data_IF_713171922265
#
_entry.id   IF_713171922265
#
_cell.length_a   1.000
_cell.length_b   1.000
_cell.length_c   1.000
_cell.angle_alpha   90.00
_cell.angle_beta   90.00
_cell.angle_gamma   90.00
#
_symmetry.space_group_name_H-M   'P 1'
#
loop_
_entity.id
_entity.type
_entity.pdbx_description
1 polymer ?
#
# COMPACT_ATOMS: atom_id res chain seq x y z
N UNK A 1 -5.83 -3.13 -72.18
CA UNK A 1 -5.58 -3.87 -71.38
C UNK A 1 -5.75 -2.86 -70.29
N UNK A 2 -6.79 -2.41 -69.63
CA UNK A 2 -6.91 -1.60 -68.69
C UNK A 2 -6.69 -2.83 -67.15
N UNK A 3 -5.29 -2.13 -66.05
CA UNK A 3 -5.49 -3.08 -64.79
C UNK A 3 -6.49 -2.39 -64.02
N UNK A 4 -7.13 -2.48 -63.24
CA UNK A 4 -8.01 -2.59 -62.18
C UNK A 4 -7.31 -3.05 -61.41
N UNK A 5 -6.52 -1.66 -60.14
CA UNK A 5 -6.09 -1.32 -58.57
C UNK A 5 -7.48 -1.87 -57.95
N UNK A 6 -7.44 -2.98 -57.13
CA UNK A 6 -8.52 -2.99 -55.70
C UNK A 6 -7.92 -2.62 -54.95
N UNK A 7 -7.66 -1.30 -54.04
CA UNK A 7 -7.35 -1.28 -53.23
C UNK A 7 -8.07 -1.76 -51.93
N UNK A 8 -7.96 -2.93 -51.27
CA UNK A 8 -8.93 -3.43 -49.64
C UNK A 8 -7.63 -2.62 -48.75
N UNK A 9 -9.19 -1.94 -48.43
CA UNK A 9 -8.83 -1.09 -47.27
C UNK A 9 -9.13 -1.74 -46.32
N UNK A 10 -8.37 -2.82 -45.37
CA UNK A 10 -8.08 -3.48 -44.12
C UNK A 10 -8.92 -2.21 -42.80
N UNK A 11 -10.35 -2.43 -42.86
CA UNK A 11 -11.08 -1.74 -41.47
C UNK A 11 -10.32 -2.50 -40.75
N UNK A 12 -9.81 -2.29 -39.70
CA UNK A 12 -9.49 -3.03 -38.34
C UNK A 12 -10.10 -2.01 -37.52
N UNK A 13 -11.31 -3.05 -37.01
CA UNK A 13 -12.51 -2.57 -36.20
C UNK A 13 -11.71 -3.13 -34.70
N UNK A 14 -10.87 -2.24 -34.22
CA UNK A 14 -10.66 -2.22 -32.82
C UNK A 14 -12.50 -2.40 -32.08
N UNK A 15 -12.49 -3.59 -31.82
CA UNK A 15 -13.40 -3.88 -30.54
C UNK A 15 -12.91 -3.31 -28.98
N UNK A 16 -13.76 -2.11 -29.12
CA UNK A 16 -13.98 -1.51 -27.24
C UNK A 16 -14.15 -2.57 -27.05
N UNK A 17 -13.83 -3.70 -26.03
CA UNK A 17 -14.35 -4.28 -25.16
C UNK A 17 -15.01 -3.07 -24.43
N UNK A 18 -16.34 -3.26 -24.32
CA UNK A 18 -17.12 -2.16 -23.63
C UNK A 18 -16.94 -2.19 -22.07
N UNK A 19 -15.73 -0.90 -21.40
CA UNK A 19 -15.39 -1.26 -19.66
C UNK A 19 -16.76 -1.78 -19.15
N UNK A 20 -16.40 -2.73 -18.24
CA UNK A 20 -17.41 -3.03 -17.09
C UNK A 20 -17.78 -2.03 -16.53
N UNK A 21 -18.81 -1.18 -16.48
CA UNK A 21 -19.11 0.20 -15.70
C UNK A 21 -19.18 -0.35 -14.44
N UNK A 22 -18.85 0.08 -13.13
CA UNK A 22 -19.41 -0.46 -12.18
C UNK A 22 -20.85 -0.08 -12.00
N UNK A 23 -22.21 -0.50 -11.76
CA UNK A 23 -23.09 -0.28 -11.21
C UNK A 23 -23.32 0.32 -9.94
N UNK A 24 -23.25 0.93 -9.52
CA UNK A 24 -23.39 1.52 -7.78
C UNK A 24 -24.79 1.34 -7.38
N UNK A 25 -24.96 0.88 -6.41
CA UNK A 25 -26.39 0.49 -5.09
C UNK A 25 -27.03 -0.50 -6.06
N UNK A 26 -25.97 -1.53 -6.81
CA UNK A 26 -26.54 -2.48 -7.40
C UNK A 26 -26.44 -3.68 -6.18
N UNK A 27 -27.22 -4.89 -6.06
CA UNK A 27 -26.59 -5.49 -4.87
C UNK A 27 -26.25 -6.39 -5.51
N UNK A 28 -25.02 -7.43 -5.67
CA UNK A 28 -24.25 -8.48 -6.31
C UNK A 28 -24.20 -9.74 -5.17
N UNK A 29 -24.42 -10.58 -5.64
CA UNK A 29 -24.45 -12.05 -5.29
C UNK A 29 -22.97 -12.60 -5.10
N UNK A 30 -21.95 -13.15 -4.24
CA UNK A 30 -20.69 -13.76 -4.83
C UNK A 30 -21.46 -15.08 -3.85
N UNK A 31 -20.38 -16.32 -3.98
CA UNK A 31 -21.01 -17.61 -3.30
C UNK A 31 -19.54 -17.81 -2.63
N UNK A 32 -19.68 -18.14 -1.31
CA UNK A 32 -18.55 -18.54 -0.22
C UNK A 32 -17.11 -19.42 -0.76
N UNK A 33 -17.65 -20.08 -1.97
CA UNK A 33 -16.34 -20.46 -2.87
C UNK A 33 -15.34 -19.34 -3.61
N UNK A 34 -16.26 -18.31 -4.14
CA UNK A 34 -15.64 -17.45 -4.82
C UNK A 34 -15.15 -16.25 -3.98
N UNK A 35 -15.48 -16.48 -2.83
CA UNK A 35 -14.76 -15.81 -2.04
C UNK A 35 -13.68 -16.00 -1.30
N UNK A 36 -13.42 -17.25 -0.84
CA UNK A 36 -12.84 -17.70 -0.25
C UNK A 36 -11.61 -17.79 -1.13
N UNK A 37 -11.29 -18.18 -2.64
CA UNK A 37 -10.58 -17.95 -3.51
C UNK A 37 -9.94 -16.75 -3.82
N UNK A 38 -11.07 -15.81 -3.89
CA UNK A 38 -10.42 -14.19 -3.66
C UNK A 38 -9.64 -14.01 -2.50
N UNK A 39 -9.67 -14.38 -1.54
CA UNK A 39 -9.50 -13.50 -0.31
C UNK A 39 -8.14 -14.46 -0.29
N UNK A 40 -7.78 -15.65 -0.78
CA UNK A 40 -7.06 -16.60 -0.84
C UNK A 40 -5.89 -15.99 -1.69
N UNK A 41 -6.68 -15.38 -3.09
CA UNK A 41 -5.99 -15.20 -4.13
C UNK A 41 -4.98 -13.85 -3.29
N UNK A 42 -5.77 -12.79 -2.89
CA UNK A 42 -4.71 -11.57 -1.90
C UNK A 42 -3.75 -11.55 -1.15
N UNK A 43 -4.17 -13.00 -0.11
CA UNK A 43 -3.18 -13.21 0.63
C UNK A 43 -1.44 -13.83 0.44
N UNK A 44 -2.27 -14.78 -0.59
CA UNK A 44 -1.15 -15.29 -1.38
C UNK A 44 -0.09 -14.12 -2.72
N UNK A 45 -0.79 -13.26 -3.26
CA UNK A 45 -0.27 -12.58 -3.73
C UNK A 45 0.76 -11.33 -3.42
N UNK A 46 -0.01 -10.93 -2.18
CA UNK A 46 0.83 -10.02 -1.21
C UNK A 46 2.12 -11.06 -1.01
N UNK A 47 1.97 -11.58 0.06
CA UNK A 47 3.11 -12.80 0.23
C UNK A 47 3.89 -13.05 -0.86
N UNK A 48 3.70 -13.56 -1.97
CA UNK A 48 4.33 -13.63 -3.09
C UNK A 48 5.35 -12.46 -3.31
N UNK A 49 4.85 -11.59 -4.06
CA UNK A 49 4.96 -9.84 -4.18
C UNK A 49 6.03 -9.72 -3.33
N UNK A 50 5.77 -9.56 -1.98
CA UNK A 50 6.83 -9.24 -0.79
C UNK A 50 7.97 -10.18 -0.96
N UNK A 51 8.02 -11.59 -0.80
CA UNK A 51 8.92 -12.30 -1.00
C UNK A 51 10.15 -12.15 -2.39
N UNK A 52 9.58 -11.87 -3.32
CA UNK A 52 9.62 -11.73 -5.03
C UNK A 52 10.15 -10.71 -5.06
N UNK A 53 10.30 -8.95 -4.54
CA UNK A 53 10.77 -7.91 -4.10
C UNK A 53 12.06 -8.10 -3.25
N UNK A 54 11.44 -8.91 -1.76
CA UNK A 54 12.62 -8.56 -0.84
C UNK A 54 14.54 -8.44 -0.56
N UNK A 55 14.78 -9.32 -1.87
CA UNK A 55 15.77 -9.25 -2.67
C UNK A 55 16.72 -7.76 -2.86
N UNK A 56 15.31 -7.29 -3.81
CA UNK A 56 15.96 -5.53 -3.95
C UNK A 56 15.45 -4.54 -3.39
N UNK A 57 14.61 -4.71 -2.29
CA UNK A 57 14.09 -3.28 -1.45
C UNK A 57 15.49 -2.67 -1.18
N UNK A 58 14.67 -1.19 -1.54
CA UNK A 58 15.96 -0.49 -1.24
C UNK A 58 17.18 0.13 -1.70
N UNK A 59 17.84 -1.36 -2.50
CA UNK A 59 18.91 -1.25 -3.27
C UNK A 59 18.53 -0.27 -4.77
N UNK A 60 17.53 -0.21 -5.44
CA UNK A 60 17.28 0.17 -6.24
C UNK A 60 16.67 2.10 -6.20
N UNK A 61 17.39 2.99 -5.57
CA UNK A 61 16.98 4.48 -5.43
C UNK A 61 16.48 5.14 -6.20
N UNK A 62 16.10 5.46 -7.00
CA UNK A 62 15.55 6.50 -7.77
C UNK A 62 16.23 5.99 -9.53
N UNK A 63 16.07 4.32 -9.41
CA UNK A 63 16.25 3.92 -10.90
C UNK A 63 15.57 2.67 -11.03
N UNK A 64 15.30 2.10 -12.10
CA UNK A 64 15.00 1.09 -12.78
C UNK A 64 15.79 -0.17 -12.37
N UNK A 65 15.24 -1.11 -11.90
CA UNK A 65 15.73 -2.63 -11.92
C UNK A 65 15.59 -3.08 -13.01
N UNK A 66 17.27 -3.54 -13.84
CA UNK A 66 17.34 -3.63 -15.37
C UNK A 66 16.91 -5.17 -15.67
N UNK A 67 16.39 -5.51 -16.24
CA UNK A 67 15.66 -6.87 -16.80
C UNK A 67 16.10 -7.79 -16.86
N UNK A 68 17.59 -7.83 -17.28
CA UNK A 68 19.00 -8.85 -17.01
C UNK A 68 19.20 -8.90 -15.43
N UNK A 69 18.67 -8.37 -14.63
CA UNK A 69 18.88 -8.38 -13.11
C UNK A 69 18.15 -10.03 -12.76
N UNK A 70 18.71 -10.52 -12.16
CA UNK A 70 17.76 -11.75 -11.76
C UNK A 70 17.36 -11.22 -10.47
N UNK A 71 15.90 -11.60 -10.15
CA UNK A 71 15.40 -11.64 -9.35
C UNK A 71 15.16 -13.68 -8.68
N UNK A 72 15.61 -14.01 -7.76
CA UNK A 72 15.68 -15.30 -7.20
C UNK A 72 14.03 -15.79 -6.69
N UNK A 73 13.72 -17.06 -6.92
CA UNK A 73 12.75 -17.76 -6.85
C UNK A 73 12.63 -19.53 -6.98
N UNK A 74 12.42 -20.14 -5.99
CA UNK A 74 12.55 -21.52 -5.79
C UNK A 74 11.52 -21.95 -4.60
N UNK A 75 11.55 -23.18 -4.27
CA UNK A 75 10.16 -23.52 -3.69
C UNK A 75 10.08 -23.70 -2.63
N UNK A 76 11.29 -23.21 -1.72
CA UNK A 76 11.23 -23.37 0.08
C UNK A 76 11.11 -21.66 0.13
N UNK A 77 11.53 -20.76 -0.97
CA UNK A 77 11.76 -18.98 -0.70
C UNK A 77 10.95 -18.72 0.35
N UNK A 78 9.61 -18.76 0.56
CA UNK A 78 9.08 -17.91 1.22
C UNK A 78 9.23 -18.54 3.03
N UNK A 79 9.44 -19.91 3.10
CA UNK A 79 9.98 -20.57 4.07
C UNK A 79 11.28 -20.11 4.75
N UNK A 80 12.22 -19.84 3.67
CA UNK A 80 13.89 -19.81 4.03
C UNK A 80 13.56 -18.16 4.45
N UNK A 81 13.30 -17.35 4.20
CA UNK A 81 12.47 -15.91 4.35
C UNK A 81 11.87 -15.37 5.81
N UNK A 82 10.94 -16.60 6.18
CA UNK A 82 10.17 -16.47 7.02
C UNK A 82 11.47 -16.81 8.67
N UNK A 83 12.52 -17.76 8.31
CA UNK A 83 13.48 -18.03 9.06
C UNK A 83 14.56 -17.01 9.34
N UNK A 84 14.90 -16.45 7.97
CA UNK A 84 15.90 -15.53 7.68
C UNK A 84 16.03 -14.25 7.73
N UNK A 85 14.98 -13.81 7.31
CA UNK A 85 14.31 -11.97 7.74
C UNK A 85 13.24 -12.19 7.82
N UNK A 86 12.68 -12.35 9.26
CA UNK A 86 11.26 -12.45 9.56
C UNK A 86 10.27 -10.59 9.04
N UNK A 87 11.67 -9.68 9.61
CA UNK A 87 10.92 -7.67 8.45
C UNK A 87 10.80 -7.87 7.70
N UNK A 88 10.75 -8.59 7.05
CA UNK A 88 10.35 -8.39 5.61
C UNK A 88 8.68 -8.77 5.41
N UNK A 89 8.07 -9.26 5.59
CA UNK A 89 6.83 -9.25 6.17
C UNK A 89 6.16 -8.37 6.50
N UNK A 90 6.57 -6.88 6.59
CA UNK A 90 5.50 -5.83 7.88
C UNK A 90 4.35 -5.95 7.07
N UNK A 91 4.63 -5.55 5.58
CA UNK A 91 2.89 -5.60 5.41
C UNK A 91 1.90 -6.31 5.58
N UNK A 92 2.18 -7.75 5.66
CA UNK A 92 1.79 -8.76 6.14
C UNK A 92 1.35 -8.95 7.93
N UNK A 93 2.22 -8.72 8.76
CA UNK A 93 2.20 -9.10 10.20
C UNK A 93 1.50 -8.02 10.57
N UNK A 94 1.70 -6.70 10.28
CA UNK A 94 1.07 -5.63 10.39
C UNK A 94 -0.54 -5.54 10.34
N UNK A 95 -0.80 -5.73 9.06
CA UNK A 95 -2.05 -6.42 8.75
C UNK A 95 -2.88 -7.27 9.72
N UNK A 96 -2.19 -8.53 9.84
CA UNK A 96 -2.64 -9.03 10.93
C UNK A 96 -3.09 -8.80 12.47
N UNK A 97 -1.65 -7.65 12.62
CA UNK A 97 -1.99 -7.20 14.28
C UNK A 97 -3.78 -6.71 14.65
N UNK A 98 -3.82 -5.69 13.06
CA UNK A 98 -5.14 -5.07 12.93
C UNK A 98 -6.55 -6.21 12.86
N UNK A 99 -6.07 -6.73 12.64
CA UNK A 99 -7.19 -8.19 12.01
C UNK A 99 -7.42 -9.26 13.74
N UNK A 100 -6.39 -9.21 14.30
CA UNK A 100 -6.47 -9.54 15.76
C UNK A 100 -7.47 -9.11 16.51
N UNK A 101 -6.94 -7.62 16.51
CA UNK A 101 -7.79 -6.81 17.56
C UNK A 101 -9.04 -6.89 17.05
N UNK A 102 -9.47 -6.81 15.74
CA UNK A 102 -11.21 -6.78 15.13
C UNK A 102 -11.66 -8.42 15.56
N UNK A 103 -10.79 -9.50 15.63
CA UNK A 103 -11.12 -10.67 16.22
C UNK A 103 -11.62 -10.27 17.48
N UNK A 104 -10.74 -9.86 18.25
CA UNK A 104 -10.91 -9.77 19.78
C UNK A 104 -12.26 -8.73 20.53
N UNK A 105 -12.48 -8.17 19.54
CA UNK A 105 -13.06 -6.43 20.14
C UNK A 105 -14.02 -6.30 18.69
N UNK A 106 -14.33 -6.91 17.74
CA UNK A 106 -15.18 -6.49 16.70
C UNK A 106 -14.48 -5.70 16.16
N UNK A 107 -15.58 -5.40 14.92
CA UNK A 107 -15.34 -4.13 13.67
C UNK A 107 -15.44 -3.32 14.42
N UNK A 108 -15.85 -2.79 15.05
CA UNK A 108 -16.04 -1.58 16.27
C UNK A 108 -15.28 -1.07 17.34
N UNK A 109 -14.07 -2.46 17.11
CA UNK A 109 -12.84 -1.86 17.81
C UNK A 109 -12.40 0.01 17.53
N UNK A 110 -12.30 0.42 18.66
CA UNK A 110 -11.79 1.65 18.76
C UNK A 110 -10.28 2.02 18.51
N UNK A 111 -9.93 3.54 17.87
CA UNK A 111 -8.67 3.52 17.02
C UNK A 111 -7.66 3.56 18.55
N UNK A 112 -8.06 3.64 19.58
CA UNK A 112 -6.92 3.10 20.67
C UNK A 112 -6.54 1.78 20.86
N UNK A 113 -7.59 0.93 20.42
CA UNK A 113 -7.14 -0.33 20.52
C UNK A 113 -6.64 -1.04 19.35
N UNK A 114 -6.54 -0.60 18.27
CA UNK A 114 -5.46 -0.91 17.21
C UNK A 114 -4.31 -0.19 17.63
N UNK A 115 -4.29 1.07 18.32
CA UNK A 115 -2.82 2.14 18.37
C UNK A 115 -2.32 1.18 19.44
N UNK A 116 -3.09 0.76 20.90
CA UNK A 116 -1.92 -0.10 21.76
C UNK A 116 -1.60 -1.15 21.45
N UNK A 117 -2.64 -2.18 20.16
CA UNK A 117 -1.98 -3.30 19.85
C UNK A 117 -0.75 -3.37 18.74
N UNK A 118 -0.62 -2.33 17.91
CA UNK A 118 0.57 -1.82 17.20
C UNK A 118 1.90 -1.29 18.16
N UNK A 119 1.86 -0.45 18.95
CA UNK A 119 2.83 -0.01 19.62
C UNK A 119 3.11 -0.95 20.51
N UNK A 120 2.14 -2.06 21.08
CA UNK A 120 3.62 -2.68 22.52
C UNK A 120 3.12 -4.37 21.87
N UNK A 121 3.64 -4.40 20.34
CA UNK A 121 3.87 -5.69 19.00
C UNK A 121 6.03 -5.58 19.57
N UNK A 122 6.03 -6.80 19.48
CA UNK A 122 7.32 -6.69 19.06
C UNK A 122 8.39 -6.70 18.03
N UNK A 123 7.63 -6.19 16.97
CA UNK A 123 8.12 -6.27 15.62
C UNK A 123 8.96 -4.58 15.63
N UNK A 124 9.82 -5.00 14.91
CA UNK A 124 10.74 -3.81 14.73
C UNK A 124 10.20 -2.71 13.99
N UNK A 125 10.32 -1.23 13.70
CA UNK A 125 9.31 -0.68 13.19
C UNK A 125 10.46 1.00 12.38
N UNK A 126 10.09 1.09 11.42
CA UNK A 126 10.31 2.29 10.85
C UNK A 126 9.76 3.60 10.22
N UNK A 127 10.21 4.81 10.10
CA UNK A 127 9.75 5.45 9.15
C UNK A 127 8.30 6.28 10.08
N UNK A 128 7.31 6.30 9.28
CA UNK A 128 6.07 6.83 9.88
C UNK A 128 5.75 5.71 10.90
N UNK A 129 5.82 4.33 11.24
CA UNK A 129 5.56 3.32 11.96
C UNK A 129 6.32 3.61 13.29
N UNK A 130 7.36 3.45 13.26
CA UNK A 130 8.67 4.01 14.50
C UNK A 130 8.36 5.35 15.05
N UNK A 131 7.86 6.44 14.41
CA UNK A 131 7.44 8.17 14.66
C UNK A 131 5.97 7.43 14.94
N UNK A 132 5.12 6.89 15.55
CA UNK A 132 3.74 6.73 15.82
C UNK A 132 3.90 5.87 16.93
N UNK A 133 4.60 4.77 17.05
CA UNK A 133 4.91 3.86 18.39
C UNK A 133 5.44 4.43 19.57
N UNK A 134 6.14 5.47 19.12
CA UNK A 134 7.09 6.68 19.76
C UNK A 134 6.00 7.20 20.77
N UNK A 135 5.14 7.89 19.76
CA UNK A 135 4.05 9.00 19.93
C UNK A 135 2.73 8.36 20.78
N UNK A 136 2.31 7.21 20.52
CA UNK A 136 1.79 6.45 21.11
C UNK A 136 2.07 5.92 22.63
N UNK A 137 3.30 5.45 22.55
CA UNK A 137 4.38 4.84 24.26
C UNK A 137 4.25 6.21 25.13
N UNK A 138 4.63 7.66 24.15
CA UNK A 138 4.31 9.30 25.00
C UNK A 138 3.29 9.56 25.28
N UNK A 139 1.59 8.91 24.95
CA UNK A 139 0.48 9.29 25.52
C UNK A 139 0.24 10.07 24.37
N UNK A 140 0.37 10.20 22.96
CA UNK A 140 0.10 11.17 22.09
C UNK A 140 -0.74 9.45 20.84
N UNK A 141 -2.01 10.00 21.02
CA UNK A 141 -3.20 8.93 20.35
C UNK A 141 -3.56 9.51 19.02
N UNK A 142 -3.89 8.39 18.38
CA UNK A 142 -4.24 8.60 17.15
C UNK A 142 -5.72 10.00 17.15
N UNK A 143 -6.35 10.16 16.14
CA UNK A 143 -5.37 11.02 15.18
C UNK A 143 -4.01 11.88 15.32
N UNK A 144 -3.86 12.34 16.18
CA UNK A 144 -2.43 13.11 16.69
C UNK A 144 -1.70 12.41 16.47
N UNK A 145 -0.90 10.83 16.71
CA UNK A 145 -0.05 10.23 16.75
C UNK A 145 0.41 10.23 15.03
N UNK A 146 -0.36 10.36 13.94
CA UNK A 146 -0.40 10.02 12.49
C UNK A 146 -0.02 11.69 12.33
N UNK A 147 -0.60 12.13 12.96
CA UNK A 147 -0.55 14.01 12.19
C UNK A 147 1.02 14.68 11.76
N UNK A 148 1.33 14.82 10.68
CA UNK A 148 2.67 15.49 10.18
C UNK A 148 3.40 16.07 11.15
N UNK A 149 2.62 17.04 12.36
CA UNK A 149 3.51 18.11 13.20
C UNK A 149 3.94 16.90 14.72
N UNK A 150 3.26 15.66 14.92
CA UNK A 150 3.79 14.79 15.46
C UNK A 150 4.62 14.04 14.80
N UNK A 151 4.52 13.30 13.71
CA UNK A 151 5.38 12.57 12.65
C UNK A 151 5.64 13.52 11.76
N UNK A 152 6.63 13.18 11.24
CA UNK A 152 7.03 13.89 10.45
C UNK A 152 7.60 13.03 9.30
N UNK A 153 6.95 11.54 9.26
CA UNK A 153 7.11 10.72 8.24
C UNK A 153 5.50 10.89 7.98
N UNK A 154 4.55 11.17 7.93
CA UNK A 154 3.30 11.12 7.93
C UNK A 154 2.78 11.13 6.73
N UNK A 155 3.97 11.56 5.69
CA UNK A 155 3.61 11.30 4.13
C UNK A 155 3.97 9.89 3.47
N UNK A 156 4.81 8.99 4.63
CA UNK A 156 5.53 7.50 3.75
C UNK A 156 4.69 6.84 3.71
N UNK A 157 5.38 5.84 2.95
CA UNK A 157 4.34 4.64 2.57
C UNK A 157 3.80 3.71 3.53
N UNK A 158 3.75 3.94 5.12
CA UNK A 158 3.85 2.93 6.10
C UNK A 158 2.31 2.61 6.31
N UNK A 159 1.23 3.27 6.02
CA UNK A 159 -0.34 3.15 6.06
C UNK A 159 -0.56 2.88 4.75
N UNK A 160 -0.06 2.81 3.72
CA UNK A 160 -0.32 2.18 2.33
C UNK A 160 -0.29 0.74 2.12
N UNK A 161 0.90 0.09 2.62
CA UNK A 161 1.09 -1.59 3.03
C UNK A 161 0.01 -1.94 4.00
N UNK A 162 -0.16 -1.42 5.15
CA UNK A 162 -1.18 -1.91 6.03
C UNK A 162 -2.51 -1.64 5.78
N UNK A 163 -2.92 -1.35 4.79
CA UNK A 163 -4.27 -1.41 4.61
C UNK A 163 -5.13 -2.47 3.67
N UNK A 164 -4.31 -3.61 3.34
CA UNK A 164 -4.65 -4.81 1.92
C UNK A 164 -5.98 -5.39 2.32
N UNK A 165 -5.95 -5.61 4.30
CA UNK A 165 -6.81 -6.51 4.85
C UNK A 165 -7.97 -5.78 4.74
N UNK A 166 -8.03 -4.29 4.53
CA UNK A 166 -9.19 -3.58 5.08
C UNK A 166 -9.92 -3.49 3.84
N UNK A 167 -9.45 -3.57 2.59
CA UNK A 167 -10.33 -3.49 1.67
C UNK A 167 -10.63 -5.64 1.32
N UNK A 168 -10.09 -6.27 1.44
CA UNK A 168 -10.04 -7.61 1.71
C UNK A 168 -11.64 -8.31 2.55
N UNK A 169 -11.63 -6.82 3.81
CA UNK A 169 -12.78 -7.44 4.71
C UNK A 169 -13.82 -6.85 3.94
N UNK A 170 -13.63 -5.89 2.85
CA UNK A 170 -14.94 -4.73 2.18
C UNK A 170 -15.73 -5.30 0.98
N UNK A 171 -15.77 -6.71 0.14
CA UNK A 171 -16.45 -6.45 -0.54
C UNK A 171 -17.18 -5.93 -1.50
N UNK A 172 -16.69 -4.52 -2.44
CA UNK A 172 -17.61 -3.37 -3.09
C UNK A 172 -17.77 -2.44 -2.26
N UNK A 173 -17.56 -2.21 -1.19
CA UNK A 173 -17.44 -1.62 -0.15
C UNK A 173 -16.69 -0.42 0.49
N UNK A 174 -16.38 0.44 -0.68
CA UNK A 174 -15.32 1.17 -0.92
C UNK A 174 -15.55 2.40 0.44
N UNK A 175 -16.47 2.80 0.42
CA UNK A 175 -16.84 3.68 1.54
C UNK A 175 -16.65 3.46 2.98
N UNK A 176 -17.14 1.99 3.33
CA UNK A 176 -16.68 1.27 4.71
C UNK A 176 -15.12 1.24 4.37
N UNK A 177 -14.91 0.84 3.72
CA UNK A 177 -13.06 0.75 3.73
C UNK A 177 -12.04 1.97 4.29
N UNK A 178 -12.70 3.15 3.30
CA UNK A 178 -12.47 4.32 4.14
C UNK A 178 -12.76 4.89 5.17
N UNK A 179 -13.60 4.60 6.11
CA UNK A 179 -14.29 4.72 7.09
C UNK A 179 -12.96 3.88 8.30
N UNK A 180 -12.35 2.43 7.84
CA UNK A 180 -11.50 1.94 8.75
C UNK A 180 -10.18 2.46 8.80
N UNK A 181 -10.02 3.32 6.94
CA UNK A 181 -9.29 3.18 6.51
C UNK A 181 -8.65 4.96 7.84
N UNK A 182 -9.63 5.45 7.90
CA UNK A 182 -9.77 6.58 8.52
C UNK A 182 -9.13 6.48 9.94
N UNK A 183 -9.88 5.40 10.71
CA UNK A 183 -9.88 5.14 12.20
C UNK A 183 -8.08 4.15 12.47
N UNK A 184 -7.45 3.54 11.26
CA UNK A 184 -6.56 3.07 11.46
C UNK A 184 -5.40 3.94 10.84
N UNK A 185 -5.57 4.44 9.62
CA UNK A 185 -4.33 4.89 8.84
C UNK A 185 -3.93 6.35 9.94
N UNK A 186 -4.59 6.72 10.65
CA UNK A 186 -4.29 8.55 11.67
C UNK A 186 -3.71 7.54 12.90
N UNK A 187 -3.48 6.21 12.85
CA UNK A 187 -2.18 5.84 13.80
C UNK A 187 -0.94 6.46 13.33
N UNK A 188 -0.15 6.14 12.36
CA UNK A 188 1.28 6.52 11.39
C UNK A 188 1.02 7.65 10.37
N UNK A 189 -0.11 7.84 9.78
CA UNK A 189 -0.29 8.59 8.31
C UNK A 189 -1.25 9.89 8.69
N UNK A 190 -0.98 10.69 8.02
CA UNK A 190 -1.46 11.87 7.43
C UNK A 190 -1.86 12.52 5.92
N UNK A 191 -2.54 12.89 5.09
CA UNK A 191 -2.52 13.53 3.94
C UNK A 191 -2.25 12.39 3.12
N UNK A 192 -0.96 12.85 2.35
CA UNK A 192 -1.00 11.84 0.94
C UNK A 192 -0.46 10.40 1.30
N UNK A 193 -0.02 10.12 2.61
CA UNK A 193 0.27 9.21 3.19
C UNK A 193 -0.57 8.14 3.52
N UNK A 194 -1.79 8.85 4.25
CA UNK A 194 -2.84 8.44 4.21
C UNK A 194 -3.54 8.10 3.37
N UNK A 195 -4.22 8.77 2.24
CA UNK A 195 -4.11 8.69 1.02
C UNK A 195 -4.02 7.38 0.50
N UNK A 196 -2.94 6.75 0.77
CA UNK A 196 -2.60 5.82 0.04
C UNK A 196 -3.11 4.53 0.44
N UNK A 197 -3.05 4.52 1.71
CA UNK A 197 -4.15 3.43 2.51
C UNK A 197 -5.91 3.43 1.84
N UNK A 198 -5.98 4.49 2.21
CA UNK A 198 -7.51 4.84 1.35
C UNK A 198 -7.37 4.39 -0.10
N UNK A 199 -6.46 4.78 -0.74
CA UNK A 199 -6.80 4.10 -2.10
C UNK A 199 -6.51 2.49 -2.52
N UNK A 200 -5.38 1.91 -1.49
CA UNK A 200 -5.38 0.26 -1.84
C UNK A 200 -6.42 -0.10 -1.26
N UNK A 201 -6.83 0.19 -0.18
CA UNK A 201 -8.30 -0.19 0.48
C UNK A 201 -9.65 -0.52 -0.57
N UNK A 202 -9.44 0.63 -0.99
CA UNK A 202 -10.79 1.35 -2.10
C UNK A 202 -10.58 0.30 -3.32
N UNK A 203 -9.01 -0.61 -3.88
CA UNK A 203 -9.05 -1.18 -5.38
C UNK A 203 -8.93 -2.61 -4.58
N UNK A 204 -8.69 -2.85 -3.73
CA UNK A 204 -8.98 -4.26 -2.82
C UNK A 204 -10.47 -4.46 -2.91
N UNK A 205 -11.66 -3.62 -2.86
CA UNK A 205 -12.86 -3.54 -2.65
C UNK A 205 -13.30 -3.99 -3.27
N UNK A 206 -13.03 -2.86 -4.71
CA UNK A 206 -13.33 -3.38 -5.88
C UNK A 206 -13.35 -4.24 -6.66
N UNK A 207 -11.63 -5.15 -6.31
CA UNK A 207 -11.52 -6.71 -7.01
C UNK A 207 -12.64 -7.46 -6.76
N UNK A 208 -13.09 -7.44 -5.68
CA UNK A 208 -14.19 -8.38 -5.67
C UNK A 208 -15.21 -8.42 -6.35
N UNK A 209 -15.71 -7.09 -6.84
CA UNK A 209 -16.50 -7.38 -7.66
C UNK A 209 -16.51 -6.73 -9.07
N UNK A 210 -15.56 -6.42 -9.72
CA UNK A 210 -14.61 -5.85 -10.77
C UNK A 210 -13.64 -6.84 -11.10
N UNK A 211 -13.29 -6.88 -12.97
CA UNK A 211 -11.84 -7.44 -12.83
C UNK A 211 -11.57 -7.16 -13.99
N UNK A 212 -11.49 -5.57 -14.46
CA UNK A 212 -11.56 -4.75 -15.53
C UNK A 212 -10.42 -3.52 -14.29
N UNK A 213 -9.11 -3.85 -14.59
CA UNK A 213 -7.83 -3.21 -13.96
C UNK A 213 -8.01 -1.81 -14.17
N UNK A 214 -8.31 -1.78 -15.16
CA UNK A 214 -8.19 -0.06 -15.36
C UNK A 214 -9.74 1.06 -14.82
N UNK A 215 -10.56 -0.03 -14.54
CA UNK A 215 -12.19 1.09 -14.14
C UNK A 215 -11.88 0.41 -12.53
N UNK A 216 -10.55 -0.46 -11.86
CA UNK A 216 -10.56 -0.57 -10.24
C UNK A 216 -9.90 0.81 -10.21
N UNK A 217 -8.82 1.20 -10.67
CA UNK A 217 -7.73 1.81 -10.56
C UNK A 217 -8.40 3.46 -10.97
N UNK A 218 -9.25 3.60 -11.80
CA UNK A 218 -9.65 5.09 -11.22
C UNK A 218 -11.07 4.96 -10.98
N UNK A 219 -11.78 4.00 -10.84
CA UNK A 219 -13.30 4.11 -9.74
C UNK A 219 -12.28 4.72 -8.18
N UNK A 220 -11.40 3.44 -7.81
CA UNK A 220 -11.44 3.48 -6.34
C UNK A 220 -10.04 5.23 -5.99
N UNK A 221 -9.69 5.65 -7.44
CA UNK A 221 -9.00 7.48 -7.11
C UNK A 221 -10.35 8.43 -6.80
N UNK A 222 -11.46 7.94 -6.95
CA UNK A 222 -12.44 8.67 -6.45
C UNK A 222 -12.55 8.78 -4.95
N UNK A 223 -12.26 8.19 -4.30
CA UNK A 223 -12.13 7.88 -3.03
C UNK A 223 -11.15 9.10 -2.11
N UNK A 224 -10.37 9.27 -3.08
CA UNK A 224 -9.59 10.52 -2.89
C UNK A 224 -9.03 12.11 -3.30
N UNK A 225 -9.40 13.37 -2.80
CA UNK A 225 -9.17 14.19 -2.84
C UNK A 225 -8.07 14.77 -4.58
N UNK A 226 -8.89 15.53 -5.50
CA UNK A 226 -8.66 15.40 -6.94
C UNK A 226 -8.01 16.61 -6.36
N UNK A 227 -7.47 17.49 -5.45
CA UNK A 227 -6.10 18.58 -5.47
C UNK A 227 -5.32 17.86 -4.70
N UNK A 228 -5.25 16.43 -4.25
CA UNK A 228 -3.88 16.04 -3.82
C UNK A 228 -2.69 15.86 -4.64
N UNK A 229 -1.39 15.77 -4.25
CA UNK A 229 -0.66 15.27 -5.11
C UNK A 229 -0.97 14.00 -5.20
N UNK A 230 -0.80 13.09 -4.38
CA UNK A 230 -1.16 11.86 -4.66
C UNK A 230 -2.14 11.65 -5.66
N UNK A 231 -3.29 12.33 -5.87
CA UNK A 231 -4.54 11.95 -6.99
C UNK A 231 -3.47 12.62 -8.06
N UNK A 232 -2.84 13.57 -8.31
CA UNK A 232 -2.35 13.95 -9.70
C UNK A 232 -1.13 13.28 -9.80
N UNK A 233 -0.70 12.36 -8.93
CA UNK A 233 0.31 11.32 -9.50
C UNK A 233 -0.33 9.95 -10.13
N UNK A 234 -1.87 9.41 -9.24
CA UNK A 234 -2.24 8.42 -9.91
C UNK A 234 -2.75 9.18 -11.63
N UNK A 235 -3.66 10.18 -11.44
CA UNK A 235 -4.24 10.78 -13.02
C UNK A 235 -2.75 10.83 -14.11
N UNK A 236 -1.23 11.14 -13.69
CA UNK A 236 0.00 11.08 -14.58
C UNK A 236 -0.01 9.49 -15.07
N UNK A 237 0.33 8.52 -14.03
CA UNK A 237 0.44 7.31 -14.18
C UNK A 237 -0.30 6.75 -15.48
N UNK A 238 -1.98 7.10 -15.03
CA UNK A 238 -2.92 6.48 -16.23
C UNK A 238 -2.71 7.44 -17.61
N UNK A 239 -2.40 8.82 -17.37
CA UNK A 239 -1.62 9.49 -18.62
C UNK A 239 -0.90 9.00 -19.80
N UNK A 240 0.13 8.82 -18.90
CA UNK A 240 1.63 7.93 -19.67
C UNK A 240 1.27 6.67 -19.83
N UNK A 241 0.90 5.96 -19.46
CA UNK A 241 0.52 4.23 -19.72
C UNK A 241 -0.21 4.71 -20.94
N UNK A 242 -1.47 5.62 -21.05
CA UNK A 242 -1.96 5.57 -22.41
C UNK A 242 -1.15 6.14 -23.60
N UNK A 243 -0.44 6.67 -22.99
CA UNK A 243 0.71 7.52 -24.01
C UNK A 243 1.53 6.55 -24.59
N UNK A 244 2.27 5.46 -23.31
CA UNK A 244 3.21 4.69 -23.68
C UNK A 244 2.73 3.19 -23.13
N UNK A 245 1.83 2.57 -24.17
CA UNK A 245 1.34 1.42 -23.62
C UNK A 245 2.18 -0.07 -23.91
N UNK A 246 2.98 0.47 -24.30
CA UNK A 246 4.00 -1.04 -24.72
C UNK A 246 5.40 -0.59 -23.62
N UNK A 247 5.39 0.57 -22.73
CA UNK A 247 6.73 0.92 -22.70
C UNK A 247 6.74 1.69 -21.39
N UNK A 248 6.71 1.16 -20.61
CA UNK A 248 6.45 1.30 -18.66
C UNK A 248 7.37 2.01 -18.48
N UNK A 249 8.81 1.79 -18.66
CA UNK A 249 10.14 2.78 -18.86
C UNK A 249 10.11 4.24 -18.96
N UNK A 250 9.20 4.52 -19.93
CA UNK A 250 8.74 5.63 -20.14
C UNK A 250 8.14 6.25 -19.22
N UNK A 251 6.92 5.55 -18.84
CA UNK A 251 5.86 6.14 -17.78
C UNK A 251 7.08 6.81 -16.70
N UNK A 252 7.76 5.36 -16.59
CA UNK A 252 8.28 5.54 -14.96
C UNK A 252 9.15 6.72 -15.22
N UNK A 253 10.05 7.19 -15.94
CA UNK A 253 10.50 8.50 -16.11
C UNK A 253 9.85 9.57 -16.51
N UNK A 254 8.65 9.38 -16.74
CA UNK A 254 7.70 10.87 -16.70
C UNK A 254 7.39 11.02 -15.40
N UNK A 255 6.96 9.90 -14.14
CA UNK A 255 6.71 10.43 -12.96
C UNK A 255 7.73 10.27 -12.53
N UNK A 256 8.86 9.56 -11.99
CA UNK A 256 10.11 10.29 -11.25
C UNK A 256 10.46 11.51 -11.50
N UNK A 257 10.49 11.89 -12.56
CA UNK A 257 11.01 13.65 -13.35
C UNK A 257 9.86 14.17 -12.76
N UNK A 258 8.76 13.64 -12.34
CA UNK A 258 7.06 14.99 -12.18
C UNK A 258 7.09 14.95 -10.57
N UNK A 259 7.13 13.99 -9.74
CA UNK A 259 6.41 13.07 -8.68
C UNK A 259 7.60 13.10 -7.49
N UNK A 260 8.82 12.25 -8.29
CA UNK A 260 9.90 11.93 -6.91
C UNK A 260 10.34 13.47 -6.10
N UNK A 261 10.15 14.51 -6.05
CA UNK A 261 11.05 15.60 -5.60
C UNK A 261 9.49 16.36 -4.83
N UNK A 262 8.28 16.03 -5.16
CA UNK A 262 7.53 16.36 -4.32
C UNK A 262 7.59 15.61 -2.96
N UNK A 263 8.62 15.71 -2.21
CA UNK A 263 8.47 14.61 -1.09
C UNK A 263 7.95 15.30 0.04
N UNK A 264 7.06 14.46 0.62
CA UNK A 264 6.92 14.80 1.90
C UNK A 264 7.87 14.31 3.25
N UNK A 265 8.38 12.70 2.50
CA UNK A 265 9.44 11.87 3.31
C UNK A 265 10.67 12.52 3.58
N UNK A 266 11.13 12.69 5.02
CA UNK A 266 12.41 13.16 5.72
C UNK A 266 13.83 12.69 4.33
N UNK A 267 13.68 11.64 4.62
CA UNK A 267 14.75 10.47 4.27
C UNK A 267 14.97 11.05 2.53
N UNK A 268 13.92 11.24 1.96
CA UNK A 268 13.57 11.73 0.35
C UNK A 268 14.38 12.57 -0.01
N UNK A 269 14.22 13.81 1.19
CA UNK A 269 14.72 15.35 0.86
C UNK A 269 15.90 14.66 0.54
N UNK A 270 16.47 15.71 -1.08
CA UNK A 270 17.45 16.21 -2.19
C UNK A 270 18.67 14.29 -1.59
N UNK A 271 17.58 13.34 -1.96
CA UNK A 271 17.99 12.57 -2.24
C UNK A 271 17.52 11.02 -2.82
N UNK A 272 18.31 10.49 -3.28
CA UNK A 272 17.64 9.00 -4.29
C UNK A 272 16.42 8.52 -3.35
N UNK A 273 16.66 8.17 -2.52
CA UNK A 273 15.63 7.40 -1.63
C UNK A 273 14.54 8.08 -1.30
N UNK A 274 13.38 7.27 -1.87
CA UNK A 274 11.73 7.94 -2.06
C UNK A 274 10.88 6.93 -1.03
N UNK A 275 10.48 6.98 0.58
CA UNK A 275 9.51 5.95 1.03
C UNK A 275 7.76 6.50 0.81
N UNK A 276 8.10 7.96 0.01
CA UNK A 276 6.54 8.65 0.34
C UNK A 276 5.64 7.39 -0.52
N UNK A 277 4.06 7.55 0.02
CA UNK A 277 3.32 6.82 -0.44
C UNK A 277 2.90 7.36 -2.32
N UNK A 278 3.15 8.54 -2.34
CA UNK A 278 2.48 8.64 -3.62
C UNK A 278 3.35 8.31 -4.72
N UNK A 279 4.75 8.38 -4.78
CA UNK A 279 5.09 7.54 -5.59
C UNK A 279 5.59 5.90 -5.89
N UNK A 280 5.49 5.75 -4.38
CA UNK A 280 5.32 4.39 -4.05
C UNK A 280 3.72 3.39 -4.85
N UNK A 281 2.78 4.08 -4.43
CA UNK A 281 1.42 4.08 -5.33
C UNK A 281 1.42 4.03 -6.67
N UNK A 282 1.93 5.02 -7.04
CA UNK A 282 2.67 5.24 -8.50
C UNK A 282 3.20 3.44 -9.75
N UNK A 283 4.02 3.81 -8.55
CA UNK A 283 4.49 1.92 -8.67
C UNK A 283 3.60 0.34 -9.07
N UNK A 284 3.47 0.65 -7.80
CA UNK A 284 1.70 -0.64 -7.41
C UNK A 284 0.61 -0.54 -9.07
N UNK A 285 0.78 0.67 -9.52
CA UNK A 285 -0.36 0.81 -10.52
C UNK A 285 0.33 0.59 -11.58
N UNK A 286 1.51 1.48 -11.79
CA UNK A 286 2.32 0.79 -12.93
C UNK A 286 1.94 -0.65 -13.52
N UNK A 287 2.15 -1.19 -11.88
CA UNK A 287 2.59 -2.97 -11.99
C UNK A 287 0.71 -3.59 -12.29
N UNK A 288 0.31 -3.14 -12.19
CA UNK A 288 -1.38 -3.40 -12.60
C UNK A 288 -1.86 -3.57 -14.24
N UNK A 289 -1.46 -2.09 -14.51
CA UNK A 289 -1.66 -1.72 -15.66
C UNK A 289 -0.84 -2.37 -16.65
N UNK A 290 -0.06 -2.27 -16.94
CA UNK A 290 1.16 -2.63 -17.52
C UNK A 290 1.33 -4.21 -17.51
N UNK A 291 1.06 -4.77 -16.04
CA UNK A 291 0.97 -6.21 -16.33
C UNK A 291 -0.37 -6.74 -16.95
N UNK A 292 -1.79 -6.24 -16.62
CA UNK A 292 -2.61 -6.52 -17.56
C UNK A 292 -3.24 -7.84 -17.41
N UNK A 293 -3.56 -8.11 -16.07
CA UNK A 293 -3.98 -9.37 -15.62
C UNK A 293 -2.89 -10.57 -15.51
N UNK A 294 -1.71 -10.49 -16.35
CA UNK A 294 -0.76 -11.11 -16.11
C UNK A 294 -0.12 -11.20 -15.06
N UNK A 295 0.04 -11.91 -13.87
CA UNK A 295 0.56 -12.07 -12.70
C UNK A 295 2.24 -11.58 -12.17
N UNK A 296 2.61 -12.74 -13.26
CA UNK A 296 4.25 -12.12 -12.96
C UNK A 296 4.91 -10.97 -13.60
N UNK A 297 4.02 -10.47 -14.50
CA UNK A 297 4.52 -8.81 -15.16
C UNK A 297 3.61 -7.69 -14.21
N UNK A 298 3.08 -8.17 -13.59
CA UNK A 298 1.97 -7.11 -12.37
C UNK A 298 3.15 -7.16 -11.63
N UNK A 299 3.95 -7.89 -10.85
CA UNK A 299 4.48 -8.03 -9.93
C UNK A 299 5.98 -7.53 -10.24
N UNK A 300 6.70 -8.34 -11.72
CA UNK A 300 7.97 -7.57 -11.66
C UNK A 300 8.14 -6.67 -11.76
N UNK A 301 7.29 -6.03 -12.92
CA UNK A 301 7.19 -4.29 -12.91
C UNK A 301 6.97 -3.42 -11.59
N UNK A 302 6.01 -3.74 -10.88
CA UNK A 302 5.79 -3.13 -9.15
C UNK A 302 7.19 -2.98 -8.78
N UNK A 303 8.20 -4.11 -8.86
CA UNK A 303 9.41 -4.32 -8.23
C UNK A 303 10.35 -3.48 -9.09
N UNK A 304 10.61 -3.91 -10.10
CA UNK A 304 11.58 -2.72 -11.26
C UNK A 304 11.55 -1.66 -11.08
N UNK A 305 10.35 -0.71 -10.62
CA UNK A 305 10.33 0.55 -10.57
C UNK A 305 10.91 1.01 -9.68
N UNK A 306 11.47 -0.29 -8.65
CA UNK A 306 12.93 0.84 -7.42
C UNK A 306 12.06 0.65 -6.18
N UNK A 307 12.75 1.72 -5.52
CA UNK A 307 12.26 2.02 -3.88
C UNK A 307 11.85 1.16 -2.97
N UNK A 308 10.52 1.01 -2.67
CA UNK A 308 9.65 0.06 -1.72
C UNK A 308 9.87 -1.17 -2.45
N UNK A 309 10.48 -2.17 -3.11
CA UNK A 309 10.06 -3.02 -4.13
C UNK A 309 10.16 -4.62 -3.88
N UNK A 310 9.74 -4.27 -2.30
CA UNK A 310 9.14 -6.22 -1.92
C UNK A 310 7.25 -5.34 -1.69
N UNK A 311 7.26 -4.06 -1.08
CA UNK A 311 6.03 -3.95 -0.70
C UNK A 311 4.92 -3.23 -1.76
N UNK A 312 5.57 -2.69 -2.86
CA UNK A 312 4.75 -2.33 -4.12
C UNK A 312 4.07 -3.88 -4.95
N UNK A 313 5.08 -4.51 -5.25
CA UNK A 313 4.57 -5.78 -5.89
C UNK A 313 3.93 -6.98 -5.01
N UNK A 314 3.99 -6.57 -3.83
CA UNK A 314 3.16 -6.96 -2.51
C UNK A 314 1.83 -6.61 -2.77
N UNK A 315 1.30 -5.37 -2.60
CA UNK A 315 0.09 -4.85 -2.60
C UNK A 315 -0.67 -5.21 -4.33
N UNK A 316 0.38 -4.73 -5.48
CA UNK A 316 0.14 -4.72 -6.90
C UNK A 316 -0.51 -6.54 -7.02
N UNK A 317 0.54 -7.81 -6.65
CA UNK A 317 -0.18 -9.17 -6.77
C UNK A 317 -0.96 -9.50 -5.42
N UNK A 318 -1.32 -8.65 -4.84
CA UNK A 318 -2.35 -9.02 -3.62
C UNK A 318 -3.93 -8.65 -4.32
N UNK A 319 -3.41 -6.86 -4.90
CA UNK A 319 -4.52 -7.12 -5.67
C UNK A 319 -5.47 -7.44 -6.93
N UNK A 320 -4.18 -7.99 -7.69
CA UNK A 320 -4.73 -9.24 -8.80
C UNK A 320 -5.34 -10.24 -8.40
N UNK A 321 -4.93 -10.46 -6.98
CA UNK A 321 -4.93 -12.32 -6.56
C UNK A 321 -6.51 -12.13 -6.37
N UNK A 322 -7.08 -10.81 -5.56
CA UNK A 322 -8.26 -10.80 -5.71
C UNK A 322 -8.82 -10.49 -6.53
N UNK A 323 -9.10 -10.22 -7.74
CA UNK A 323 -9.56 -9.72 -8.61
C UNK A 323 -9.26 -10.95 -9.53
N UNK A 324 -8.80 -12.11 -9.56
CA UNK A 324 -8.51 -13.40 -10.25
C UNK A 324 -8.80 -14.85 -9.37
N UNK A 325 -8.68 -14.69 -7.99
CA UNK A 325 -8.75 -15.99 -6.98
C UNK A 325 -7.33 -16.26 -6.95
N UNK A 326 -7.16 -16.93 -6.05
CA UNK A 326 -5.92 -17.87 -6.14
C UNK A 326 -6.20 -19.35 -6.69
N UNK A 327 -6.80 -19.44 -7.68
CA UNK A 327 -6.76 -20.85 -8.52
C UNK A 327 -5.72 -19.97 -10.07
N UNK A 328 -6.17 -18.50 -10.06
CA UNK A 328 -5.96 -18.21 -11.60
C UNK A 328 -4.24 -18.27 -11.19
N UNK A 329 -3.69 -18.28 -9.81
CA UNK A 329 -2.24 -18.06 -9.47
C UNK A 329 -1.15 -19.21 -10.15
N UNK A 330 -0.02 -18.92 -11.12
CA UNK A 330 0.46 -19.44 -12.06
C UNK A 330 1.57 -20.42 -10.86
N UNK A 331 1.00 -22.19 -11.42
CA UNK A 331 1.70 -23.23 -10.70
C UNK A 331 2.77 -22.61 -10.24
N UNK A 332 3.70 -21.87 -11.13
CA UNK A 332 5.05 -21.48 -10.63
C UNK A 332 5.23 -21.24 -9.32
N UNK A 333 4.56 -20.23 -8.91
CA UNK A 333 4.45 -19.67 -7.68
C UNK A 333 4.42 -20.31 -6.51
N UNK A 334 2.71 -21.12 -6.48
CA UNK A 334 2.26 -22.01 -5.44
C UNK A 334 3.12 -22.61 -4.58
N UNK A 335 3.94 -23.54 -5.18
CA UNK A 335 5.09 -24.54 -3.83
C UNK A 335 5.84 -23.76 -3.01
N UNK A 336 6.17 -22.62 -2.83
CA UNK A 336 6.24 -21.48 -2.12
C UNK A 336 5.66 -21.49 -1.03
N UNK A 337 4.51 -21.06 -1.26
CA UNK A 337 3.60 -21.24 -0.53
C UNK A 337 3.20 -21.57 0.47
N UNK A 338 2.56 -22.91 -0.32
CA UNK A 338 1.89 -24.31 0.18
C UNK A 338 3.46 -25.07 1.62
N UNK A 339 4.49 -24.71 1.45
CA UNK A 339 5.68 -24.74 2.10
C UNK A 339 5.71 -24.42 3.36
N UNK A 340 4.81 -23.25 3.04
CA UNK A 340 4.75 -21.90 4.58
C UNK A 340 3.67 -22.10 4.89
N UNK A 341 2.03 -22.32 4.50
CA UNK A 341 0.95 -22.21 4.45
C UNK A 341 0.40 -22.29 5.76
N UNK A 342 1.23 -23.31 6.48
CA UNK A 342 0.65 -23.32 8.34
C UNK A 342 1.81 -23.06 9.01
N UNK A 343 3.05 -22.10 8.50
CA UNK A 343 3.89 -21.68 9.11
C UNK A 343 2.96 -20.53 9.71
N UNK A 344 3.54 -19.62 10.77
CA UNK A 344 2.97 -18.95 11.42
C UNK A 344 4.19 -17.59 10.84
N UNK A 345 3.15 -16.40 10.20
CA UNK A 345 4.10 -15.11 10.36
C UNK A 345 4.79 -14.58 11.76
N UNK A 346 5.58 -13.78 11.37
CA UNK A 346 6.78 -13.38 12.21
C UNK A 346 5.60 -12.44 13.39
N UNK A 347 5.78 -12.53 14.47
CA UNK A 347 5.11 -11.43 15.92
C UNK A 347 3.69 -11.94 15.38
N UNK A 348 3.20 -12.50 14.98
CA UNK A 348 1.56 -13.19 15.24
C UNK A 348 1.48 -14.65 15.37
N UNK A 349 0.27 -15.37 16.01
CA UNK A 349 0.03 -16.90 16.37
C UNK A 349 -0.88 -16.93 14.40
N UNK A 350 -1.08 -15.94 13.52
CA UNK A 350 -1.52 -16.48 12.57
C UNK A 350 -0.82 -16.48 11.37
N UNK A 351 -1.38 -17.65 10.67
CA UNK A 351 -0.82 -18.25 9.22
C UNK A 351 -1.32 -18.37 7.96
N UNK A 352 -0.93 -17.89 7.03
CA UNK A 352 -1.64 -18.22 5.20
C UNK A 352 -2.82 -19.38 5.73
N UNK A 353 -3.30 -20.18 6.52
CA UNK A 353 -3.85 -21.12 6.52
C UNK A 353 -4.85 -20.91 7.49
N UNK A 354 -4.77 -20.26 8.30
CA UNK A 354 -5.68 -19.11 9.26
C UNK A 354 -6.37 -18.19 8.83
N UNK A 355 -5.31 -17.60 8.33
CA UNK A 355 -6.28 -15.97 8.05
C UNK A 355 -7.05 -16.18 7.04
N UNK A 356 -6.87 -16.89 6.12
CA UNK A 356 -8.65 -17.24 5.11
C UNK A 356 -10.13 -17.25 6.07
N UNK A 357 -9.67 -17.82 7.00
CA UNK A 357 -10.97 -18.20 7.77
C UNK A 357 -11.25 -16.80 8.75
N UNK A 358 -10.31 -16.35 9.09
CA UNK A 358 -10.06 -14.95 9.49
C UNK A 358 -11.09 -14.23 9.03
N UNK A 359 -10.35 -13.57 7.66
CA UNK A 359 -11.08 -13.01 7.14
C UNK A 359 -12.36 -12.69 6.23
N UNK A 360 -12.32 -14.15 6.23
CA UNK A 360 -14.14 -14.42 6.22
C UNK A 360 -14.79 -13.96 6.82
N UNK A 361 -14.32 -14.52 8.27
CA UNK A 361 -15.69 -14.54 9.25
C UNK A 361 -15.62 -12.54 9.49
N UNK A 362 -14.51 -11.92 9.76
CA UNK A 362 -14.83 -10.57 9.41
C UNK A 362 -15.57 -9.90 8.26
N UNK A 363 -15.19 -10.04 7.20
CA UNK A 363 -15.84 -9.90 5.63
C UNK A 363 -17.48 -10.28 6.58
N UNK A 364 -17.84 -11.07 7.27
CA UNK A 364 -18.93 -11.73 6.94
C UNK A 364 -19.67 -10.48 7.77
N UNK A 365 -19.36 -10.50 9.26
CA UNK A 365 -19.32 -8.92 10.34
C UNK A 365 -19.35 -7.97 9.52
N UNK A 366 -18.67 -7.35 8.48
CA UNK A 366 -18.81 -6.42 8.08
C UNK A 366 -19.94 -6.31 7.06
N UNK A 367 -19.80 -7.32 6.50
CA UNK A 367 -21.55 -6.67 5.20
C UNK A 367 -22.51 -6.69 5.69
N UNK A 368 -22.78 -7.67 6.94
CA UNK A 368 -24.12 -7.59 8.12
C UNK A 368 -24.45 -6.26 8.86
N UNK A 369 -23.12 -5.58 8.97
CA UNK A 369 -23.09 -4.40 9.64
C UNK A 369 -23.57 -3.17 8.64
N UNK A 370 -23.12 -3.23 7.22
CA UNK A 370 -23.13 -3.20 6.08
C UNK A 370 -24.66 -2.90 5.36
N UNK A 371 -25.47 -4.15 5.81
CA UNK A 371 -26.93 -4.18 5.55
C UNK A 371 -27.34 -5.06 4.35
N UNK A 372 -26.00 -5.80 3.86
CA UNK A 372 -25.54 -6.98 3.16
C UNK A 372 -26.46 -8.22 3.64
N UNK A 373 -26.49 -9.23 3.32
CA UNK A 373 -26.88 -10.69 3.80
C UNK A 373 -26.47 -11.83 3.26
N UNK A 374 -26.51 -13.10 4.33
CA UNK A 374 -25.80 -14.11 3.73
C UNK A 374 -26.81 -15.15 3.80
N UNK A 375 -27.05 -16.01 3.01
CA UNK A 375 -28.08 -17.33 3.03
C UNK A 375 -27.55 -18.33 2.33
N UNK A 376 -27.27 -18.81 3.25
CA UNK A 376 -26.43 -20.47 3.04
C UNK A 376 -24.94 -20.19 2.46
N UNK A 377 -24.34 -20.39 1.71
CA UNK A 377 -23.04 -20.18 0.79
C UNK A 377 -23.40 -18.92 -0.47
N UNK A 378 -24.28 -18.11 -0.16
CA UNK A 378 -24.43 -17.01 -0.94
C UNK A 378 -24.23 -15.55 -0.37
N UNK A 379 -23.22 -14.90 -0.43
CA UNK A 379 -23.11 -13.54 0.08
C UNK A 379 -23.50 -12.29 -0.43
N UNK A 380 -24.46 -11.54 -0.21
CA UNK A 380 -24.82 -10.28 -1.03
C UNK A 380 -24.24 -8.67 -0.54
N UNK A 381 -23.71 -8.43 -1.36
CA UNK A 381 -23.06 -7.19 -1.18
C UNK A 381 -23.47 -5.98 -2.25
N UNK A 382 -23.76 -4.93 -1.50
CA UNK A 382 -24.38 -3.57 -1.62
C UNK A 382 -23.21 -2.70 -2.73
N UNK A 383 -22.61 -2.93 -4.14
CA UNK A 383 -21.46 -1.72 -4.42
C UNK A 383 -22.07 -0.15 -3.92
N UNK A 384 -20.68 0.00 -3.40
CA UNK A 384 -20.80 1.49 -3.31
C UNK A 384 -20.27 2.45 -3.78
N UNK A 385 -21.04 3.91 -3.92
CA UNK A 385 -20.41 4.84 -5.20
C UNK A 385 -19.47 5.66 -4.17
N UNK A 386 -18.25 5.41 -4.35
CA UNK A 386 -16.87 6.35 -3.86
C UNK A 386 -17.51 7.34 -3.05
N UNK A 387 -17.12 8.02 -2.14
CA UNK A 387 -17.35 9.24 -2.00
C UNK A 387 -15.67 9.51 -1.18
N UNK A 388 -15.62 10.97 -1.78
CA UNK A 388 -14.23 11.41 -1.42
C UNK A 388 -14.22 11.65 0.20
N UNK A 389 -12.66 11.33 0.80
CA UNK A 389 -12.81 11.46 1.54
C UNK A 389 -11.80 12.91 2.32
N UNK A 390 -12.09 13.63 3.66
CA UNK A 390 -11.08 14.61 4.37
C UNK A 390 -10.08 14.65 3.21
N UNK A 391 -10.36 16.05 2.93
CA UNK A 391 -8.88 17.15 2.25
C UNK A 391 -7.96 17.19 3.52
N UNK A 392 -6.82 16.69 3.29
CA UNK A 392 -5.46 16.81 4.20
C UNK A 392 -4.28 17.54 3.59
N UNK A 393 -3.44 18.37 4.11
CA UNK A 393 -2.61 18.55 3.71
C UNK A 393 -1.04 18.65 4.90
N UNK A 394 -0.45 17.55 4.35
CA UNK A 394 1.09 17.62 5.64
C UNK A 394 2.00 18.33 4.84
N UNK A 395 2.69 19.73 5.63
CA UNK A 395 3.87 20.67 5.83
C UNK A 395 3.13 21.52 4.77
N UNK A 396 1.90 22.14 5.14
CA UNK A 396 1.32 23.20 4.14
C UNK A 396 2.59 24.08 4.27
N UNK A 397 2.68 24.60 2.80
CA UNK A 397 3.49 26.25 2.51
C UNK A 397 4.52 25.58 3.13
N UNK A 398 5.44 24.65 3.28
CA UNK A 398 6.46 24.45 3.47
C UNK A 398 6.89 23.62 2.63
N UNK A 399 8.46 24.24 2.53
CA UNK A 399 9.72 23.04 1.21
C UNK A 399 11.01 22.99 2.03
N UNK A 400 11.62 21.70 1.83
CA UNK A 400 12.65 21.47 2.11
C UNK A 400 13.28 22.34 1.62
N UNK A 401 14.82 23.08 1.95
CA UNK A 401 15.63 24.48 1.50
C UNK A 401 16.95 23.74 1.69
N UNK A 402 17.32 22.91 3.01
CA UNK A 402 18.53 22.32 3.07
C UNK A 402 18.47 21.43 4.02
N UNK A 403 19.61 20.12 3.63
CA UNK A 403 19.45 18.70 4.49
C UNK A 403 20.95 18.90 4.73
N UNK A 404 21.12 18.30 6.08
CA UNK A 404 22.45 18.13 6.52
C UNK A 404 22.54 16.84 7.14
N UNK A 405 23.82 16.09 6.84
CA UNK A 405 24.15 15.07 7.41
C UNK A 405 25.16 15.44 8.23
N UNK A 406 25.33 15.34 10.05
CA UNK A 406 26.08 15.50 11.11
C UNK A 406 26.36 14.13 11.72
N UNK A 407 27.51 14.11 11.78
CA UNK A 407 27.93 12.71 12.62
C UNK A 407 28.39 13.61 14.08
N UNK A 408 28.21 12.82 15.00
CA UNK A 408 28.81 13.36 16.37
C UNK A 408 27.84 12.24 17.21
N UNK A 409 29.10 12.02 19.07
CA UNK A 409 28.63 11.13 19.87
C UNK A 409 27.54 11.92 20.55
N UNK A 410 26.34 10.75 20.58
CA UNK A 410 25.42 11.11 22.04
C UNK A 410 26.04 11.44 23.17
N UNK A 411 25.48 12.15 23.91
CA UNK A 411 25.60 12.10 25.48
C UNK A 411 26.65 13.76 25.31
N UNK A 412 27.06 13.91 24.27
CA UNK A 412 27.34 15.41 24.40
C UNK A 412 26.10 16.55 23.52
N UNK A 413 26.02 17.72 24.48
CA UNK A 413 25.45 18.55 23.89
C UNK A 413 25.61 19.16 22.73
N UNK A 414 25.06 19.52 21.76
CA UNK A 414 25.24 20.10 20.22
C UNK A 414 24.22 21.00 20.23
N UNK A 415 24.16 22.37 19.34
CA UNK A 415 23.28 23.29 19.00
C UNK A 415 23.29 23.46 17.72
N UNK A 416 22.25 23.40 17.06
CA UNK A 416 22.46 23.64 15.28
C UNK A 416 21.66 25.00 15.43
N UNK A 417 22.07 25.39 14.34
CA UNK A 417 21.82 26.65 14.16
C UNK A 417 21.07 26.53 12.66
N UNK A 418 19.85 27.08 12.39
CA UNK A 418 19.31 26.91 10.92
C UNK A 418 18.58 28.24 10.81
N UNK A 419 18.46 27.99 9.34
CA UNK A 419 17.56 29.49 8.83
C UNK A 419 16.48 28.93 7.83
N UNK A 420 14.99 29.01 8.60
CA UNK A 420 13.63 28.43 8.28
C UNK A 420 12.52 28.88 8.84
N UNK A 421 11.59 28.10 8.53
CA UNK A 421 10.12 28.20 9.67
C UNK A 421 10.10 26.41 10.17
N UNK A 422 10.89 26.05 9.91
CA UNK A 422 11.06 24.72 11.20
C UNK A 422 12.13 24.05 10.85
N UNK A 423 12.52 22.93 11.04
CA UNK A 423 13.63 21.79 11.30
C UNK A 423 12.76 20.34 11.74
N UNK A 424 13.55 19.19 10.25
CA UNK A 424 13.03 17.87 11.25
C UNK A 424 14.38 17.43 11.64
N UNK A 425 14.95 16.69 13.06
CA UNK A 425 15.72 15.87 13.53
C UNK A 425 15.58 14.73 13.09
N UNK A 426 16.50 13.85 12.21
CA UNK A 426 16.49 12.58 12.78
C UNK A 426 17.62 12.07 13.01
N UNK A 427 17.57 11.26 13.69
CA UNK A 427 18.48 10.33 14.53
C UNK A 427 18.29 8.75 14.11
N UNK A 428 19.54 8.16 13.76
CA UNK A 428 19.56 6.81 13.69
C UNK A 428 19.91 6.33 15.58
N UNK A 429 18.87 5.63 16.18
CA UNK A 429 19.24 4.94 17.26
C UNK A 429 19.25 3.71 16.98
N UNK A 430 20.92 3.15 17.95
CA UNK A 430 21.20 1.85 17.75
C UNK A 430 19.81 0.97 18.78
N UNK A 431 19.66 -0.50 18.34
CA UNK A 431 18.60 -0.58 19.21
C UNK A 431 18.92 -1.68 20.52
N UNK A 432 20.49 -1.16 21.29
CA UNK A 432 20.35 -1.90 22.00
C UNK A 432 20.68 -0.67 23.54
N UNK A 433 20.03 0.39 23.05
CA UNK A 433 20.12 2.22 23.80
C UNK A 433 18.65 2.05 23.97
N UNK A 434 17.97 1.45 25.07
CA UNK A 434 16.55 1.46 25.75
C UNK A 434 16.22 2.83 26.19
N UNK A 435 17.13 3.83 26.32
CA UNK A 435 17.20 5.25 27.03
C UNK A 435 17.48 6.02 25.82
N UNK A 436 16.76 6.53 24.76
CA UNK A 436 17.31 7.82 24.17
C UNK A 436 15.94 8.52 24.43
N UNK A 437 15.90 9.93 25.46
CA UNK A 437 15.02 10.99 25.27
C UNK A 437 15.58 11.92 24.29
N UNK A 438 15.03 11.75 22.68
CA UNK A 438 15.18 12.85 21.77
C UNK A 438 14.06 13.60 22.19
N UNK A 439 14.74 14.69 23.01
CA UNK A 439 14.23 16.08 22.17
C UNK A 439 13.91 17.16 23.64
N UNK A 440 14.62 18.37 23.23
CA UNK A 440 14.13 19.50 23.46
C UNK A 440 14.10 20.19 22.43
N UNK A 441 12.86 19.98 21.03
CA UNK A 441 12.74 21.50 20.42
C UNK A 441 12.14 22.60 20.81
N UNK A 442 13.27 23.25 20.89
CA UNK A 442 12.92 24.92 21.45
C UNK A 442 12.08 25.72 20.10
N UNK A 443 10.87 26.09 20.50
CA UNK A 443 10.42 26.88 19.85
C UNK A 443 11.28 27.83 18.80
N UNK A 444 10.82 28.30 18.09
CA UNK A 444 11.72 29.40 16.89
C UNK A 444 11.41 30.47 17.99
N UNK A 445 12.50 30.82 18.52
CA UNK A 445 12.08 32.61 19.20
C UNK A 445 11.81 33.21 18.23
N UNK A 446 10.62 33.75 17.87
CA UNK A 446 10.02 35.25 17.04
C UNK A 446 11.41 36.08 17.23
N UNK A 447 11.92 36.84 16.09
CA UNK A 447 12.63 37.95 16.04
C UNK A 447 12.13 39.11 16.39
N UNK A 448 12.17 40.21 17.52
CA UNK A 448 11.47 41.14 18.24
C UNK A 448 11.65 42.03 16.41
#
# INVERSE_FOLDING_TARGET
MKKVLINIILLFTFSISGMAQIEYGKTVEISKEVLLDKIKGGWAGQTIGCTYGGPTEFKYRGAIIHEKTPIIWYDDYCKDIFAEDPGLYDDVYMDLTFLEVMQKEGINAPAESFAKAFANADYKLWHANQAARYNILHGIMPPASGHWKNNPHADDIDFQIEADFIGMICPGMVNTASDFSDKIGHIMNYGDGWYGGVYMGAMYALAYVNNDIYTIVTEALKTIPEQSKFHRCIIDVIKYWKQYPDDWRKCWLEIENRHAFEIGCPEGVFNAFNIDATINAAYCVMGLLYGNGDFFKTMDIATRCGQDSDCNPATAAGILGVIQGYKAIPEYWKPALERCENIKFPYTDISLSSVYDINLKLLSDVLKANGGKIKGDKYYTTIQKPKTVAWEVSFEGLYPSERRVIKYDLGTEKTFEFNGKGVVLMGMIRQDVKDLSLIHISEPTRPR
#
